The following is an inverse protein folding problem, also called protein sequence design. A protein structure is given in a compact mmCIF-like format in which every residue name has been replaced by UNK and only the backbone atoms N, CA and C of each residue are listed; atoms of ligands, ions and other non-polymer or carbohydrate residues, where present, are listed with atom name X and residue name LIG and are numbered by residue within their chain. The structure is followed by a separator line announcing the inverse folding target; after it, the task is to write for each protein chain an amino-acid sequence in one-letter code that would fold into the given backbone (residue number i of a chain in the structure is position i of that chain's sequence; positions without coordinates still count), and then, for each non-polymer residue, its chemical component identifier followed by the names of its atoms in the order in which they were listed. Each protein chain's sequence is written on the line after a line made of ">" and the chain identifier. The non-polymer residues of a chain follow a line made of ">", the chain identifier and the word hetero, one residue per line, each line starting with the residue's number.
data_IF_295428115993
#
_entry.id   IF_295428115993
#
_cell.length_a   1.000
_cell.length_b   1.000
_cell.length_c   1.000
_cell.angle_alpha   90.00
_cell.angle_beta   90.00
_cell.angle_gamma   90.00
#
_symmetry.space_group_name_H-M   'P 1'
#
loop_
_entity.id
_entity.type
_entity.pdbx_description
1 polymer ?
#
# COMPACT_ATOMS: atom_id res chain seq x y z
N UNK A 1 2.41 31.12 -0.73
CA UNK A 1 1.90 30.36 -0.64
C UNK A 1 1.21 29.43 0.26
N UNK A 2 0.08 29.23 0.20
CA UNK A 2 -0.70 28.62 1.11
C UNK A 2 -0.06 27.18 1.15
N UNK A 3 0.19 27.08 2.63
CA UNK A 3 0.13 25.42 2.94
C UNK A 3 -0.74 24.58 2.62
N UNK A 4 -2.18 25.20 2.88
CA UNK A 4 -3.23 24.21 2.60
C UNK A 4 -3.15 24.00 1.20
N UNK A 5 -2.77 24.96 0.39
CA UNK A 5 -3.14 24.60 -1.51
C UNK A 5 -2.11 23.52 -1.61
N UNK A 6 -0.76 23.47 -0.94
CA UNK A 6 0.20 22.48 -1.08
C UNK A 6 -0.17 21.23 -0.34
N UNK A 7 -1.06 21.18 0.26
CA UNK A 7 -1.35 19.90 1.33
C UNK A 7 -2.61 19.41 0.33
N UNK A 8 -3.34 20.03 0.01
CA UNK A 8 -4.50 19.25 -1.03
C UNK A 8 -3.86 18.99 -2.33
N UNK A 9 -3.08 19.67 -2.69
CA UNK A 9 -2.29 19.25 -4.03
C UNK A 9 -1.67 17.94 -4.12
N UNK A 10 -1.02 17.89 -2.63
CA UNK A 10 -0.40 16.84 -2.36
C UNK A 10 -0.93 15.50 -2.02
N UNK A 11 -2.39 15.56 -1.34
CA UNK A 11 -3.09 14.32 -0.96
C UNK A 11 -3.81 13.95 -2.25
N UNK A 12 -4.10 14.70 -3.13
CA UNK A 12 -4.37 14.74 -4.54
C UNK A 12 -4.11 13.86 -5.30
N UNK A 13 -2.37 14.46 -5.45
CA UNK A 13 -1.31 13.45 -5.74
C UNK A 13 -0.95 12.00 -5.31
N UNK A 14 -1.41 11.91 -3.92
CA UNK A 14 -1.05 10.34 -3.35
C UNK A 14 -2.58 9.84 -3.70
N UNK A 15 -3.95 10.29 -4.14
CA UNK A 15 -4.92 9.44 -4.58
C UNK A 15 -4.11 8.79 -5.89
N UNK A 16 -3.91 10.08 -6.49
CA UNK A 16 -3.92 9.49 -7.62
C UNK A 16 -2.31 8.65 -8.27
N UNK A 17 -1.31 8.44 -7.22
CA UNK A 17 -0.75 7.47 -7.19
C UNK A 17 -1.14 6.06 -6.75
N UNK A 18 -1.67 6.17 -5.67
CA UNK A 18 -2.71 4.73 -5.21
C UNK A 18 -3.48 4.36 -6.67
N UNK A 19 -4.00 5.19 -6.97
CA UNK A 19 -4.63 4.18 -8.27
C UNK A 19 -3.86 4.01 -8.89
N UNK A 20 -3.03 4.69 -9.37
CA UNK A 20 -2.29 3.94 -10.23
C UNK A 20 -1.21 2.23 -9.86
N UNK A 21 -1.35 2.35 -9.13
CA UNK A 21 -0.53 1.32 -7.88
C UNK A 21 -1.74 0.10 -7.64
N UNK A 22 -2.86 0.40 -7.89
CA UNK A 22 -3.84 -0.32 -7.32
C UNK A 22 -4.20 -1.38 -8.93
N UNK A 23 -3.52 -0.38 -10.36
CA UNK A 23 -3.75 -0.69 -11.48
C UNK A 23 -2.59 -1.13 -11.81
N UNK A 24 -1.71 -1.09 -11.44
CA UNK A 24 -0.28 -1.73 -11.52
C UNK A 24 -0.87 -2.90 -10.89
N UNK A 25 -0.62 -3.20 -9.76
CA UNK A 25 -0.85 -4.34 -8.91
C UNK A 25 -2.24 -5.12 -9.79
N UNK A 26 -3.01 -4.91 -10.09
CA UNK A 26 -4.22 -5.47 -11.11
C UNK A 26 -3.50 -6.29 -12.31
N UNK A 27 -2.31 -5.36 -12.70
CA UNK A 27 -1.58 -5.55 -14.24
C UNK A 27 -0.50 -6.83 -13.82
N UNK A 28 -0.15 -6.52 -12.66
CA UNK A 28 0.99 -7.48 -12.27
C UNK A 28 2.52 -6.80 -12.88
N UNK A 29 2.18 -5.52 -12.89
CA UNK A 29 3.01 -5.15 -13.80
C UNK A 29 4.96 -4.03 -12.51
N UNK A 30 5.29 -5.04 -12.50
CA UNK A 30 6.80 -4.38 -11.70
C UNK A 30 6.95 -3.47 -11.75
N UNK A 31 7.37 -3.15 -12.89
CA UNK A 31 7.97 -1.93 -12.93
C UNK A 31 7.02 -0.57 -12.23
N UNK A 32 6.14 -0.42 -12.77
CA UNK A 32 5.07 0.44 -12.39
C UNK A 32 4.71 0.12 -11.21
N UNK A 33 4.69 -0.81 -10.51
CA UNK A 33 4.51 -0.91 -9.34
C UNK A 33 5.67 -0.47 -8.10
N UNK A 34 6.72 -0.23 -8.62
CA UNK A 34 7.63 0.25 -7.97
C UNK A 34 8.01 1.81 -8.14
N UNK A 35 7.55 2.38 -9.16
CA UNK A 35 7.43 3.38 -9.24
C UNK A 35 6.64 4.40 -8.60
N UNK A 36 5.18 3.64 -8.55
CA UNK A 36 4.26 4.01 -7.44
C UNK A 36 4.88 4.11 -6.19
N UNK A 37 5.82 3.35 -5.55
CA UNK A 37 6.31 3.19 -4.21
C UNK A 37 7.26 4.62 -3.99
N UNK A 38 7.93 4.84 -4.96
CA UNK A 38 8.71 5.74 -4.92
C UNK A 38 7.91 7.22 -5.01
N UNK A 39 7.11 6.81 -5.69
CA UNK A 39 6.30 8.51 -5.73
C UNK A 39 5.46 8.51 -4.41
N UNK A 40 4.91 7.26 -3.88
CA UNK A 40 4.55 7.47 -2.47
C UNK A 40 5.06 8.34 -1.10
N UNK A 41 6.66 7.55 -1.53
CA UNK A 41 7.47 7.87 -0.55
C UNK A 41 7.65 9.28 -0.48
N UNK A 42 8.01 9.77 -1.76
CA UNK A 42 8.25 11.06 -2.17
C UNK A 42 7.00 11.77 -1.29
N UNK A 43 5.76 11.72 -1.78
CA UNK A 43 4.59 12.19 -0.94
C UNK A 43 4.41 12.51 0.24
N UNK A 44 5.01 11.24 0.74
CA UNK A 44 4.83 10.96 2.40
C UNK A 44 5.29 11.54 2.88
N UNK A 45 6.91 11.95 2.30
CA UNK A 45 8.22 12.79 3.38
C UNK A 45 7.55 14.38 2.65
N UNK A 46 6.83 14.80 1.99
CA UNK A 46 6.29 16.20 1.71
C UNK A 46 5.40 16.63 2.58
N UNK A 47 4.30 15.64 2.76
CA UNK A 47 3.16 15.27 3.56
C UNK A 47 3.89 15.36 5.08
N UNK A 48 4.52 14.70 5.63
CA UNK A 48 4.87 14.58 6.73
C UNK A 48 5.82 16.12 7.29
N UNK A 49 5.71 16.74 6.75
CA UNK A 49 6.48 18.34 7.26
C UNK A 49 5.42 19.21 7.18
N UNK A 50 3.62 18.71 7.25
CA UNK A 50 3.05 19.30 7.11
C UNK A 50 1.81 19.42 8.45
N UNK A 51 1.65 20.87 8.90
CA UNK A 51 0.97 21.08 10.00
C UNK A 51 -0.75 20.44 10.13
N UNK A 52 -1.26 19.73 11.07
CA UNK A 52 -2.09 19.39 11.12
C UNK A 52 -2.91 20.07 11.71
N UNK A 53 -3.02 21.29 11.46
CA UNK A 53 -3.58 22.83 12.38
C UNK A 53 -4.76 23.40 11.62
N UNK A 54 -5.11 23.40 10.41
CA UNK A 54 -5.19 23.61 9.13
C UNK A 54 -6.23 22.68 8.66
N UNK A 55 -6.79 21.83 8.96
CA UNK A 55 -7.10 20.69 7.90
C UNK A 55 -8.63 21.23 7.72
N UNK A 56 -9.03 21.51 6.48
CA UNK A 56 -10.08 22.01 6.38
C UNK A 56 -10.80 20.44 6.13
N UNK A 57 -12.83 20.37 6.06
CA UNK A 57 -13.25 19.23 5.67
C UNK A 57 -12.61 18.68 4.26
N UNK A 58 -12.70 19.33 3.55
CA UNK A 58 -11.53 18.85 1.94
C UNK A 58 -10.21 18.05 2.31
N UNK A 59 -10.06 18.55 2.48
CA UNK A 59 -8.40 18.04 3.43
C UNK A 59 -8.98 16.52 4.03
N UNK A 60 -9.58 16.92 4.91
CA UNK A 60 -9.88 15.40 5.81
C UNK A 60 -10.84 14.50 4.75
N UNK A 61 -11.32 14.88 3.72
CA UNK A 61 -12.14 14.13 3.45
C UNK A 61 -11.03 13.52 2.48
N UNK A 62 -9.79 13.56 1.45
CA UNK A 62 -8.93 13.43 1.04
C UNK A 62 -8.43 12.51 1.29
N UNK A 63 -7.93 12.75 3.06
CA UNK A 63 -6.96 12.19 3.74
C UNK A 63 -7.86 10.47 3.99
N UNK A 64 -9.16 10.79 4.33
CA UNK A 64 -10.22 9.35 4.13
C UNK A 64 -10.01 8.77 3.34
N UNK A 65 -9.86 9.24 2.25
CA UNK A 65 -10.58 8.62 0.75
C UNK A 65 -8.55 8.07 0.53
N UNK A 66 -7.30 9.01 0.89
CA UNK A 66 -6.66 8.11 0.90
C UNK A 66 -6.43 6.39 1.88
N UNK A 67 -6.36 7.06 3.45
CA UNK A 67 -6.37 5.97 3.90
C UNK A 67 -7.20 4.68 3.32
N UNK A 68 -8.54 4.69 2.96
CA UNK A 68 -9.14 3.51 2.40
C UNK A 68 -8.63 2.81 1.01
N UNK A 69 -8.02 3.57 0.09
CA UNK A 69 -7.54 3.43 -0.87
C UNK A 69 -6.42 2.73 -0.31
N UNK A 70 -5.49 3.41 0.25
CA UNK A 70 -4.46 2.29 0.89
C UNK A 70 -4.44 0.65 1.58
N UNK A 71 -5.78 0.93 2.06
CA UNK A 71 -5.72 -0.47 2.53
C UNK A 71 -6.13 -1.17 1.49
N UNK A 72 -7.15 -0.90 0.68
CA UNK A 72 -7.61 -1.51 -0.44
C UNK A 72 -6.32 -2.49 -1.33
N UNK A 73 -5.29 -1.29 -1.39
CA UNK A 73 -3.93 -1.63 -1.89
C UNK A 73 -3.58 -2.45 -1.10
N UNK A 74 -3.23 -2.71 -0.21
CA UNK A 74 -2.46 -3.55 0.88
C UNK A 74 -3.30 -4.90 0.70
N UNK A 75 -4.78 -4.95 0.85
CA UNK A 75 -4.95 -5.94 0.51
C UNK A 75 -5.10 -7.18 -0.78
N UNK A 76 -5.01 -5.87 -1.62
CA UNK A 76 -4.75 -6.52 -2.93
C UNK A 76 -3.14 -7.18 -3.25
N UNK A 77 -1.99 -6.35 -2.86
CA UNK A 77 -1.06 -6.96 -2.62
C UNK A 77 -0.80 -8.51 -1.88
N UNK A 78 -1.47 -8.82 -0.54
CA UNK A 78 -1.12 -9.54 -0.18
C UNK A 78 -1.97 -10.74 -1.07
N UNK A 79 -3.09 -10.54 -1.31
CA UNK A 79 -3.93 -11.50 -2.44
C UNK A 79 -3.25 -12.11 -3.98
N UNK A 80 -2.26 -10.65 -4.24
CA UNK A 80 -1.21 -11.00 -5.31
C UNK A 80 -0.82 -12.13 -4.64
N UNK A 81 0.48 -11.65 -3.37
CA UNK A 81 1.62 -12.59 -3.47
C UNK A 81 1.25 -13.87 -2.69
N UNK A 82 -0.46 -14.24 -2.44
CA UNK A 82 -0.66 -15.37 -2.30
C UNK A 82 -1.19 -16.19 -3.62
N UNK A 83 -1.12 -15.51 -4.62
CA UNK A 83 -1.50 -16.27 -6.09
C UNK A 83 0.05 -16.57 -6.33
N UNK A 84 0.60 -15.80 -6.35
CA UNK A 84 1.97 -15.80 -7.20
C UNK A 84 2.44 -17.14 -6.34
N UNK A 85 2.87 -17.27 -5.00
CA UNK A 85 3.09 -18.13 -4.21
C UNK A 85 2.39 -20.02 -4.83
N UNK A 86 0.83 -19.96 -4.47
CA UNK A 86 0.63 -20.66 -5.16
C UNK A 86 0.87 -21.36 -6.42
N UNK A 87 1.11 -20.15 -7.10
CA UNK A 87 1.57 -20.84 -8.41
C UNK A 87 2.72 -21.37 -8.65
N UNK A 88 3.91 -21.16 -7.99
CA UNK A 88 5.30 -21.10 -7.71
C UNK A 88 5.23 -22.29 -7.13
N UNK A 89 4.40 -22.84 -6.10
CA UNK A 89 3.93 -24.39 -5.42
C UNK A 89 3.79 -25.31 -6.22
N UNK A 90 2.62 -24.91 -7.49
CA UNK A 90 2.02 -25.74 -8.51
C UNK A 90 3.47 -26.02 -9.43
N UNK A 91 3.51 -25.66 -9.56
CA UNK A 91 5.17 -25.45 -10.85
C UNK A 91 6.41 -26.38 -10.54
N UNK A 92 6.99 -25.80 -9.11
CA UNK A 92 7.56 -26.76 -8.31
C UNK A 92 7.70 -27.97 -7.74
N UNK A 93 6.27 -28.52 -7.63
CA UNK A 93 5.79 -29.47 -6.72
C UNK A 93 6.25 -29.73 -5.30
N UNK A 94 6.69 -28.46 -5.13
CA UNK A 94 6.93 -28.36 -3.51
C UNK A 94 6.16 -26.87 -2.65
N UNK A 95 5.79 -27.37 -1.34
CA UNK A 95 5.11 -26.21 -0.81
C UNK A 95 6.12 -24.81 -1.04
N UNK A 96 5.82 -23.67 -0.91
CA UNK A 96 6.71 -22.84 -0.46
C UNK A 96 7.06 -22.45 0.87
N UNK A 97 7.86 -21.83 1.42
CA UNK A 97 8.32 -21.58 2.79
C UNK A 97 7.47 -20.35 3.41
N UNK A 98 7.35 -19.53 1.95
CA UNK A 98 7.21 -17.93 2.04
C UNK A 98 6.18 -17.59 2.69
N UNK A 99 5.87 -16.81 3.67
CA UNK A 99 4.65 -16.03 4.51
C UNK A 99 4.60 -14.89 3.65
N UNK A 100 3.65 -14.42 3.45
CA UNK A 100 3.21 -13.15 3.30
C UNK A 100 3.46 -12.12 4.49
N UNK A 101 4.24 -10.99 4.55
CA UNK A 101 4.51 -10.01 5.58
C UNK A 101 2.72 -9.37 5.70
N UNK A 102 2.46 -9.92 7.17
CA UNK A 102 1.13 -9.55 7.38
C UNK A 102 1.61 -9.13 8.90
N UNK A 103 0.67 -7.49 8.95
CA UNK A 103 0.66 -7.14 10.55
C UNK A 103 0.47 -8.07 11.30
N UNK A 104 -0.59 -8.67 11.25
CA UNK A 104 -1.31 -9.67 11.88
C UNK A 104 -0.50 -11.13 12.48
N UNK A 105 0.53 -11.46 11.40
CA UNK A 105 1.36 -12.58 11.27
C UNK A 105 1.87 -12.25 13.00
N UNK A 106 2.04 -11.32 13.19
CA UNK A 106 3.08 -11.51 14.56
C UNK A 106 2.83 -12.19 15.03
N UNK A 107 1.20 -12.74 14.83
CA UNK A 107 0.87 -13.47 14.98
C UNK A 107 1.06 -14.52 15.13
N UNK A 108 1.67 -14.67 15.21
CA UNK A 108 2.05 -15.18 15.32
C UNK A 108 2.13 -15.74 15.43
N UNK A 109 2.54 -15.79 15.53
CA UNK A 109 2.29 -16.35 15.74
C UNK A 109 2.46 -17.44 15.80
N UNK A 110 2.47 -17.06 15.81
CA UNK A 110 2.28 -17.82 15.71
C UNK A 110 2.76 -18.46 15.33
N UNK A 111 3.17 -18.53 15.73
CA UNK A 111 2.52 -18.70 15.71
C UNK A 111 3.28 -19.97 15.92
N UNK A 112 3.55 -19.68 16.26
CA UNK A 112 3.59 -20.60 16.09
C UNK A 112 3.32 -21.45 15.82
N UNK A 113 3.41 -21.56 15.80
CA UNK A 113 3.57 -22.44 15.30
C UNK A 113 3.99 -23.22 15.20
N UNK A 114 3.63 -23.36 15.34
CA UNK A 114 4.46 -24.24 14.90
C UNK A 114 4.35 -25.40 14.70
N UNK A 115 4.81 -25.16 14.99
CA UNK A 115 4.11 -25.70 14.25
C UNK A 115 4.64 -26.14 13.99
N UNK A 116 4.42 -26.26 14.38
CA UNK A 116 4.86 -26.67 13.95
C UNK A 116 4.89 -26.91 13.75
#
# INVERSE_FOLDING_TARGET
>A
MSNSIDLKDALRQMLAVMEQERQALAALDLTAIMGCVENKNALSTKLSGVSNDNLDEECMSLIEAARRLNEVNRQIRNLVAANVSARLDALTGAPTIYKLPDARAGYARHGVAPGA
#
